data_IF_534541363124
#
_entry.id   IF_534541363124
#
_cell.length_a   1.000
_cell.length_b   1.000
_cell.length_c   1.000
_cell.angle_alpha   90.00
_cell.angle_beta   90.00
_cell.angle_gamma   90.00
#
_symmetry.space_group_name_H-M   'P 1'
#
loop_
_entity.id
_entity.type
_entity.pdbx_description
1 polymer ?
#
# COMPACT_ATOMS: atom_id res chain seq x y z
N UNK A 1 23.11 -12.42 -9.99
CA UNK A 1 23.57 -14.39 -10.49
C UNK A 1 22.62 -15.15 -10.84
N UNK A 2 21.84 -14.94 -11.93
CA UNK A 2 21.12 -16.42 -12.08
C UNK A 2 21.90 -17.53 -12.49
N UNK A 3 22.43 -18.48 -12.03
CA UNK A 3 23.11 -19.58 -12.46
C UNK A 3 22.12 -19.85 -13.44
N UNK A 4 21.98 -19.97 -14.41
CA UNK A 4 22.18 -21.02 -15.61
C UNK A 4 21.82 -22.13 -15.44
N UNK A 5 22.48 -22.71 -14.48
CA UNK A 5 22.71 -24.11 -13.94
C UNK A 5 22.26 -24.73 -13.21
N UNK A 6 21.32 -23.74 -12.49
CA UNK A 6 20.22 -24.11 -11.25
C UNK A 6 21.11 -24.72 -9.57
N UNK A 7 22.65 -23.85 -9.73
CA UNK A 7 23.72 -24.09 -9.03
C UNK A 7 23.58 -22.57 -8.22
N UNK A 8 23.15 -22.58 -7.13
CA UNK A 8 23.75 -21.28 -5.82
C UNK A 8 24.47 -22.02 -4.77
N UNK A 9 25.55 -21.45 -4.96
CA UNK A 9 26.95 -22.15 -4.26
C UNK A 9 27.31 -20.76 -3.57
N UNK A 10 28.16 -21.16 -1.92
CA UNK A 10 28.44 -19.40 -1.40
C UNK A 10 29.87 -18.91 -2.34
N UNK A 11 30.79 -19.93 -2.88
CA UNK A 11 31.99 -19.49 -3.53
C UNK A 11 31.57 -18.65 -5.35
N UNK A 12 30.71 -19.11 -5.66
CA UNK A 12 30.67 -17.99 -6.88
C UNK A 12 29.52 -16.70 -6.56
N UNK A 13 29.07 -16.93 -5.47
CA UNK A 13 28.24 -15.30 -4.76
C UNK A 13 29.57 -14.54 -4.21
N UNK A 14 30.36 -14.86 -3.66
CA UNK A 14 31.68 -14.09 -3.05
C UNK A 14 32.46 -14.13 -4.05
N UNK A 15 32.69 -14.41 -5.44
CA UNK A 15 33.63 -14.25 -6.13
C UNK A 15 33.37 -12.99 -7.28
N UNK A 16 31.09 -13.13 -6.84
CA UNK A 16 30.70 -12.01 -8.10
C UNK A 16 30.90 -10.63 -6.95
N UNK A 17 30.73 -10.94 -5.96
CA UNK A 17 30.68 -9.55 -5.02
C UNK A 17 32.24 -9.08 -4.99
N UNK A 18 32.82 -9.92 -5.18
CA UNK A 18 35.18 -9.65 -4.99
C UNK A 18 34.97 -9.19 -7.12
N UNK A 19 34.76 -9.12 -7.63
CA UNK A 19 34.56 -9.12 -9.02
C UNK A 19 33.93 -7.87 -9.49
N UNK A 20 32.56 -7.64 -9.18
CA UNK A 20 31.38 -6.57 -9.17
C UNK A 20 31.91 -5.19 -9.32
N UNK A 21 32.10 -4.25 -10.17
CA UNK A 21 32.70 -3.10 -10.60
C UNK A 21 31.66 -2.22 -10.91
N UNK A 22 31.09 -1.27 -9.80
CA UNK A 22 29.66 -0.62 -9.98
C UNK A 22 30.02 0.51 -9.97
N UNK A 23 30.03 1.43 -10.56
CA UNK A 23 30.01 3.43 -10.53
C UNK A 23 29.89 3.58 -9.15
N UNK A 24 30.21 5.21 -8.59
CA UNK A 24 29.94 5.49 -7.84
C UNK A 24 28.35 5.55 -7.52
N UNK A 25 27.63 5.86 -8.44
CA UNK A 25 26.29 5.96 -7.92
C UNK A 25 25.26 4.47 -8.04
N UNK A 26 25.60 3.55 -8.55
CA UNK A 26 25.14 2.54 -8.85
C UNK A 26 24.67 1.68 -6.90
N UNK A 27 23.56 0.80 -6.81
CA UNK A 27 23.06 0.32 -5.99
C UNK A 27 23.97 -1.67 -6.70
N UNK A 28 25.01 -2.10 -5.32
CA UNK A 28 24.50 -3.24 -4.76
C UNK A 28 23.29 -4.30 -4.17
N UNK A 29 22.47 -4.48 -5.17
CA UNK A 29 21.37 -5.37 -4.25
C UNK A 29 21.21 -6.77 -4.37
N UNK A 30 21.40 -7.27 -2.57
CA UNK A 30 21.46 -8.87 -2.46
C UNK A 30 20.24 -8.91 -1.44
N UNK A 31 19.04 -9.85 -2.17
CA UNK A 31 17.61 -10.64 -1.68
C UNK A 31 18.08 -11.61 -1.45
N UNK A 32 18.02 -12.88 -0.73
CA UNK A 32 17.62 -14.24 -0.15
C UNK A 32 16.38 -14.99 0.12
N UNK A 33 15.89 -15.50 -0.44
CA UNK A 33 14.64 -16.60 0.08
C UNK A 33 15.22 -17.34 -0.27
N UNK A 34 15.12 -18.27 0.85
CA UNK A 34 15.12 -20.20 1.38
C UNK A 34 15.47 -20.33 2.26
N UNK A 35 15.88 -21.20 2.83
CA UNK A 35 15.91 -22.18 4.24
C UNK A 35 17.32 -21.56 4.72
N UNK A 36 17.18 -21.36 5.96
CA UNK A 36 17.98 -20.91 6.59
C UNK A 36 18.42 -20.97 7.80
N UNK A 37 18.88 -20.82 9.37
CA UNK A 37 18.57 -21.49 10.14
C UNK A 37 19.97 -20.26 11.29
N UNK A 38 19.73 -20.56 12.40
CA UNK A 38 21.01 -20.23 13.62
C UNK A 38 21.46 -21.55 14.19
N UNK A 39 22.64 -21.60 14.07
CA UNK A 39 22.84 -22.61 14.93
C UNK A 39 23.89 -22.02 16.71
N UNK A 40 23.38 -23.24 17.28
CA UNK A 40 23.90 -22.86 19.01
C UNK A 40 24.28 -21.24 19.62
N UNK A 41 25.57 -21.40 18.58
CA UNK A 41 26.05 -19.54 18.66
C UNK A 41 25.16 -18.43 18.48
N UNK A 42 24.23 -18.55 18.09
CA UNK A 42 23.06 -17.31 17.50
C UNK A 42 23.96 -17.33 16.30
N UNK A 43 24.53 -17.90 15.79
CA UNK A 43 24.96 -17.17 14.11
C UNK A 43 24.05 -17.81 12.92
N UNK A 44 23.67 -16.67 12.22
CA UNK A 44 22.43 -17.20 11.20
C UNK A 44 23.12 -17.43 9.90
N UNK A 45 22.84 -18.49 9.31
CA UNK A 45 23.03 -18.78 7.87
C UNK A 45 22.07 -19.00 7.03
N UNK A 46 22.60 -19.25 5.99
CA UNK A 46 21.86 -19.92 4.76
C UNK A 46 22.28 -21.23 4.09
N UNK A 47 20.99 -22.19 3.90
CA UNK A 47 21.01 -23.38 3.11
C UNK A 47 21.40 -23.36 2.00
N UNK A 48 22.62 -23.19 1.28
CA UNK A 48 22.87 -23.51 -0.11
C UNK A 48 23.64 -24.43 -0.39
N UNK A 49 24.15 -25.06 -1.94
CA UNK A 49 23.91 -26.32 -2.46
C UNK A 49 24.88 -26.67 -1.76
N UNK A 50 26.61 -25.22 -1.24
CA UNK A 50 27.91 -26.33 -0.55
C UNK A 50 27.29 -26.21 1.00
N UNK A 51 26.27 -25.98 1.31
CA UNK A 51 25.92 -26.67 2.42
C UNK A 51 25.59 -25.15 3.80
N UNK A 52 26.44 -24.28 4.46
CA UNK A 52 25.84 -23.40 5.78
C UNK A 52 26.69 -22.55 5.24
N UNK A 53 25.91 -21.66 4.23
CA UNK A 53 26.81 -20.34 4.38
C UNK A 53 26.41 -19.51 5.11
N UNK A 54 27.02 -18.93 5.96
CA UNK A 54 26.61 -17.69 7.11
C UNK A 54 26.60 -16.32 7.13
N UNK A 55 25.65 -15.93 6.94
CA UNK A 55 25.15 -14.51 7.08
C UNK A 55 26.76 -13.53 7.08
N UNK A 56 27.35 -13.46 8.28
CA UNK A 56 28.64 -13.41 8.48
C UNK A 56 29.49 -12.72 7.31
N UNK A 57 29.65 -14.05 6.67
CA UNK A 57 30.17 -13.96 5.83
C UNK A 57 29.99 -13.12 4.18
N UNK A 58 28.74 -13.44 4.13
CA UNK A 58 28.34 -12.77 3.11
C UNK A 58 27.80 -11.01 3.12
N UNK A 59 27.79 -10.34 4.95
CA UNK A 59 27.76 -9.10 5.42
C UNK A 59 29.30 -8.84 4.99
N UNK A 60 30.32 -9.48 5.31
CA UNK A 60 31.52 -8.92 4.76
C UNK A 60 32.50 -9.12 3.58
N UNK A 61 31.37 -9.76 2.95
CA UNK A 61 32.02 -9.50 1.20
C UNK A 61 31.38 -8.53 0.81
N UNK A 62 29.61 -8.11 1.24
CA UNK A 62 28.88 -7.04 0.66
C UNK A 62 29.85 -5.91 1.07
N UNK A 63 30.30 -5.79 2.60
CA UNK A 63 30.78 -4.74 2.99
C UNK A 63 32.44 -4.42 2.27
N UNK A 64 33.17 -5.53 1.89
CA UNK A 64 34.10 -5.11 1.54
C UNK A 64 34.50 -5.38 -0.41
N UNK A 65 32.99 -5.20 -0.92
CA UNK A 65 33.10 -5.43 -2.17
C UNK A 65 33.34 -3.52 -2.96
N UNK A 66 33.64 -3.37 -3.87
CA UNK A 66 33.72 -2.17 -4.55
C UNK A 66 32.73 -1.22 -3.82
N UNK A 67 33.18 0.16 -3.50
CA UNK A 67 32.53 1.43 -3.41
C UNK A 67 31.39 1.21 -4.38
N UNK A 68 29.91 1.96 -4.04
CA UNK A 68 29.22 2.24 -4.78
C UNK A 68 28.43 2.89 -3.88
N UNK A 69 26.98 3.96 -4.26
CA UNK A 69 26.33 4.83 -3.21
C UNK A 69 25.20 3.84 -2.46
N UNK A 70 25.23 2.65 -2.66
CA UNK A 70 24.53 1.84 -2.15
C UNK A 70 24.14 0.49 -1.77
N UNK A 71 24.80 -0.36 -0.91
CA UNK A 71 24.76 -1.60 -0.54
C UNK A 71 22.91 -2.43 -0.32
N UNK A 72 22.70 -3.43 -0.48
CA UNK A 72 21.41 -3.98 -0.18
C UNK A 72 21.66 -5.11 0.03
N UNK A 73 20.93 -5.44 1.36
CA UNK A 73 21.58 -7.37 1.99
C UNK A 73 20.20 -7.39 2.79
N UNK A 74 19.07 -8.18 1.61
CA UNK A 74 17.49 -8.16 2.58
C UNK A 74 17.20 -10.37 2.45
N UNK A 75 17.21 -10.62 3.84
CA UNK A 75 16.81 -11.69 3.58
C UNK A 75 15.73 -12.55 3.77
N UNK A 76 14.80 -12.96 3.89
CA UNK A 76 13.66 -14.15 4.01
C UNK A 76 14.28 -15.64 4.20
N UNK A 77 14.09 -15.59 6.24
CA UNK A 77 14.62 -16.95 5.68
C UNK A 77 14.19 -18.30 6.56
N UNK A 78 13.09 -19.06 6.59
CA UNK A 78 12.82 -20.36 7.48
C UNK A 78 11.44 -19.64 8.52
N UNK A 79 10.81 -20.92 8.15
CA UNK A 79 9.93 -22.08 7.95
C UNK A 79 8.18 -21.81 7.30
N UNK A 80 7.96 -23.42 6.66
CA UNK A 80 6.33 -23.90 6.21
C UNK A 80 5.61 -23.23 6.16
N UNK A 81 4.12 -22.78 5.86
CA UNK A 81 3.49 -21.88 5.87
C UNK A 81 2.24 -22.81 6.41
N UNK A 82 1.93 -22.10 7.25
CA UNK A 82 0.43 -22.33 7.94
C UNK A 82 -0.90 -22.40 7.18
N UNK A 83 -0.98 -21.51 5.99
CA UNK A 83 -2.00 -21.04 5.11
C UNK A 83 -2.42 -22.10 4.08
N UNK A 84 -3.89 -22.48 4.25
CA UNK A 84 -4.52 -23.18 2.77
C UNK A 84 -5.20 -22.84 1.71
N UNK A 85 -5.84 -21.71 2.31
CA UNK A 85 -6.29 -20.86 0.99
C UNK A 85 -5.97 -20.04 0.49
N UNK A 86 -6.38 -19.11 -0.65
CA UNK A 86 -6.19 -18.87 -1.89
C UNK A 86 -6.89 -17.42 -2.10
N UNK A 87 -6.39 -15.98 -1.97
CA UNK A 87 -7.19 -14.65 -2.73
C UNK A 87 -5.34 -14.04 -3.46
N UNK A 88 -5.91 -13.78 -4.37
CA UNK A 88 -5.29 -13.20 -5.35
C UNK A 88 -4.82 -11.59 -5.56
N UNK A 89 -3.60 -11.20 -6.52
CA UNK A 89 -3.08 -9.87 -6.56
C UNK A 89 -2.39 -9.04 -5.88
N UNK A 90 -1.60 -8.35 -6.31
CA UNK A 90 -0.68 -7.47 -5.67
C UNK A 90 -0.93 -5.98 -6.07
N UNK A 91 -1.00 -4.92 -5.49
CA UNK A 91 -1.26 -3.32 -6.10
C UNK A 91 -0.12 -3.25 -6.17
N UNK A 92 -0.31 -2.56 -7.66
CA UNK A 92 0.72 -1.31 -8.06
C UNK A 92 2.00 -0.69 -6.96
N UNK A 93 3.28 -1.16 -7.46
CA UNK A 93 3.72 -0.58 -6.22
C UNK A 93 4.47 0.98 -6.71
N UNK A 94 4.30 2.06 -5.56
CA UNK A 94 4.42 3.59 -6.30
C UNK A 94 5.87 3.85 -6.64
N UNK A 95 6.12 4.47 -7.90
CA UNK A 95 6.95 4.53 -8.85
C UNK A 95 8.22 5.62 -8.37
N UNK A 96 7.55 6.26 -7.21
CA UNK A 96 8.03 7.22 -6.45
C UNK A 96 8.66 6.70 -4.80
N UNK A 97 8.20 5.63 -4.47
CA UNK A 97 8.58 5.32 -3.12
C UNK A 97 10.05 4.22 -3.86
N UNK A 98 9.72 3.72 -4.84
CA UNK A 98 10.85 3.37 -5.43
C UNK A 98 11.99 3.92 -5.75
N UNK A 99 11.96 5.10 -6.24
CA UNK A 99 12.94 5.97 -6.26
C UNK A 99 14.24 5.98 -5.25
N UNK A 100 12.79 6.82 -3.83
CA UNK A 100 13.48 6.95 -2.92
C UNK A 100 14.30 6.12 -2.35
N UNK A 101 13.71 4.79 -2.17
CA UNK A 101 14.19 4.16 -1.64
C UNK A 101 15.36 3.19 -1.90
N UNK A 102 15.13 3.01 -3.24
CA UNK A 102 16.74 2.47 -4.13
C UNK A 102 17.89 3.40 -4.98
N UNK A 103 17.26 4.82 -5.14
CA UNK A 103 18.21 5.61 -5.45
C UNK A 103 18.63 6.77 -4.77
N UNK A 104 17.68 6.95 -3.86
CA UNK A 104 17.96 8.53 -3.19
C UNK A 104 18.92 7.79 -1.75
N UNK A 105 19.20 6.83 -1.59
CA UNK A 105 19.86 6.36 -0.40
C UNK A 105 21.06 6.15 -0.75
N UNK A 106 21.91 6.23 0.53
CA UNK A 106 23.65 5.73 0.52
C UNK A 106 23.79 5.04 1.66
N UNK A 107 25.10 4.28 1.41
CA UNK A 107 25.11 3.17 2.87
C UNK A 107 24.61 2.01 2.69
N UNK A 108 24.58 1.20 3.65
CA UNK A 108 24.54 -0.26 3.44
C UNK A 108 22.98 -0.37 4.58
N UNK A 109 22.03 -0.76 3.49
CA UNK A 109 21.03 -1.53 4.17
C UNK A 109 20.96 -2.77 4.49
N UNK A 110 20.84 -3.49 5.66
CA UNK A 110 21.10 -4.86 6.34
C UNK A 110 19.77 -5.26 6.76
N UNK A 111 19.11 -6.26 6.32
CA UNK A 111 17.70 -6.49 6.92
C UNK A 111 17.46 -7.88 6.74
N UNK A 112 16.84 -8.53 7.91
CA UNK A 112 16.01 -9.82 8.03
C UNK A 112 14.60 -9.78 8.33
N UNK A 113 14.20 -10.82 7.43
CA UNK A 113 12.36 -10.67 7.28
C UNK A 113 12.38 -11.50 9.66
N UNK A 114 12.90 -12.12 9.95
CA UNK A 114 12.80 -12.44 11.59
C UNK A 114 13.81 -12.26 12.47
N UNK A 115 13.75 -11.96 14.09
CA UNK A 115 14.94 -11.96 14.63
C UNK A 115 15.69 -13.05 15.29
N UNK A 116 16.89 -13.00 15.76
CA UNK A 116 17.40 -14.28 15.83
C UNK A 116 16.73 -15.21 16.92
N UNK A 117 16.06 -15.92 16.60
CA UNK A 117 15.70 -17.06 17.66
C UNK A 117 14.13 -17.04 17.03
N UNK A 118 13.47 -16.43 16.12
CA UNK A 118 12.24 -16.87 15.61
C UNK A 118 12.18 -17.07 14.23
N UNK A 119 11.23 -17.59 13.41
CA UNK A 119 10.89 -18.10 12.30
C UNK A 119 10.58 -16.87 11.44
N UNK A 120 10.89 -17.10 10.19
CA UNK A 120 10.17 -16.08 8.96
C UNK A 120 9.37 -17.10 8.03
N UNK A 121 7.96 -16.75 8.37
CA UNK A 121 6.70 -17.41 7.89
C UNK A 121 6.50 -16.98 6.89
N UNK A 122 5.92 -17.74 5.92
CA UNK A 122 5.72 -17.83 4.61
C UNK A 122 3.90 -18.60 4.38
N UNK A 123 3.18 -17.92 3.72
CA UNK A 123 2.28 -18.21 3.12
C UNK A 123 2.65 -18.93 1.40
N UNK A 124 1.99 -20.38 1.06
CA UNK A 124 2.27 -20.61 -0.05
C UNK A 124 1.63 -20.23 -1.37
N UNK A 125 0.50 -19.39 -1.15
CA UNK A 125 0.29 -18.38 -2.00
C UNK A 125 1.18 -17.20 -2.55
N UNK A 126 1.67 -16.34 -1.41
CA UNK A 126 2.32 -14.81 -1.61
C UNK A 126 3.41 -14.85 -1.17
N UNK A 127 4.21 -15.93 -0.99
CA UNK A 127 5.65 -16.08 -0.45
C UNK A 127 5.95 -15.85 1.16
N UNK A 128 6.99 -15.22 1.85
CA UNK A 128 7.52 -14.92 3.04
C UNK A 128 6.74 -13.27 3.50
N UNK A 129 6.05 -13.87 4.68
CA UNK A 129 5.32 -12.40 5.29
C UNK A 129 5.81 -11.58 5.59
N UNK A 130 7.36 -11.36 5.61
CA UNK A 130 7.98 -9.82 5.73
C UNK A 130 8.37 -9.65 4.16
N UNK A 131 8.53 -10.56 3.09
CA UNK A 131 9.04 -10.01 2.01
C UNK A 131 7.47 -9.48 1.32
N UNK A 132 6.17 -9.89 1.71
CA UNK A 132 5.24 -9.31 1.19
C UNK A 132 4.45 -8.07 2.00
N UNK A 133 4.85 -8.02 3.17
CA UNK A 133 4.49 -6.68 3.67
C UNK A 133 5.55 -5.52 3.33
N UNK A 134 6.72 -5.76 3.57
CA UNK A 134 8.09 -5.29 2.70
C UNK A 134 7.45 -4.47 1.35
N UNK A 135 7.46 -5.18 0.51
CA UNK A 135 7.21 -4.65 -0.70
C UNK A 135 5.67 -4.22 -1.24
N UNK A 136 4.61 -4.76 -0.03
CA UNK A 136 3.33 -3.69 0.02
C UNK A 136 3.66 -2.19 0.97
N UNK A 137 4.34 -2.31 1.24
CA UNK A 137 5.29 -0.68 2.30
C UNK A 137 5.79 0.22 0.70
N UNK A 138 6.21 -0.49 -0.06
CA UNK A 138 6.15 0.05 -1.18
C UNK A 138 5.97 1.16 -1.85
N UNK A 139 5.26 2.37 -0.72
CA UNK A 139 3.66 2.99 -1.36
C UNK A 139 4.29 4.59 -0.76
N UNK A 140 3.76 5.86 -1.27
CA UNK A 140 4.12 6.66 -0.91
C UNK A 140 3.33 6.79 0.62
N UNK A 141 2.54 6.15 0.93
CA UNK A 141 1.93 6.06 2.44
C UNK A 141 2.97 5.47 3.45
N UNK A 142 4.19 5.46 3.12
CA UNK A 142 5.10 5.08 4.17
C UNK A 142 6.00 6.11 4.58
N UNK A 143 5.84 7.18 3.98
CA UNK A 143 6.33 8.36 4.55
C UNK A 143 5.74 9.29 5.40
N UNK A 144 6.06 8.49 7.41
CA UNK A 144 5.28 8.47 7.86
C UNK A 144 5.19 9.62 8.69
N UNK A 145 7.02 10.12 8.37
CA UNK A 145 6.94 11.89 9.42
C UNK A 145 6.45 12.54 8.01
N UNK A 146 6.50 12.66 7.18
CA UNK A 146 6.11 13.65 5.69
C UNK A 146 7.37 14.68 5.55
N UNK A 147 8.11 13.96 5.50
CA UNK A 147 8.84 15.04 5.04
C UNK A 147 8.77 15.02 3.50
N UNK A 148 8.40 14.00 2.66
CA UNK A 148 8.21 13.74 1.11
C UNK A 148 8.76 12.94 0.43
N UNK A 149 9.20 12.01 1.57
CA UNK A 149 10.58 11.26 1.24
C UNK A 149 10.78 9.76 2.15
N UNK A 150 9.97 8.89 1.00
CA UNK A 150 10.29 7.21 1.76
C UNK A 150 11.32 6.83 2.12
N UNK A 151 11.34 6.98 3.70
CA UNK A 151 12.61 6.38 4.09
C UNK A 151 12.13 4.55 4.09
N UNK A 152 13.62 3.93 4.41
CA UNK A 152 13.93 2.58 4.74
C UNK A 152 13.64 2.11 6.12
N UNK A 153 13.68 2.79 7.19
CA UNK A 153 12.76 2.98 7.99
C UNK A 153 11.71 2.47 8.23
N UNK A 154 10.89 3.80 7.84
CA UNK A 154 9.60 4.01 7.69
C UNK A 154 8.36 2.38 7.54
N UNK A 155 9.44 2.04 6.29
CA UNK A 155 9.33 0.85 5.47
C UNK A 155 9.54 -0.06 6.52
N UNK A 156 10.67 -0.24 7.35
CA UNK A 156 10.82 -1.30 8.06
C UNK A 156 9.93 -1.11 9.01
N UNK A 157 9.40 -0.24 9.60
CA UNK A 157 8.23 0.24 10.71
C UNK A 157 6.66 -0.57 10.68
N UNK A 158 6.82 -0.15 9.07
CA UNK A 158 5.15 -1.04 8.46
C UNK A 158 5.46 -2.16 8.49
N UNK A 159 6.18 -2.69 7.54
CA UNK A 159 6.49 -3.89 7.56
C UNK A 159 6.24 -4.64 8.61
N UNK A 160 7.21 -4.42 10.40
CA UNK A 160 6.94 -5.05 11.42
C UNK A 160 5.93 -5.21 11.64
N UNK A 161 5.07 -4.04 11.94
CA UNK A 161 4.00 -4.15 12.16
C UNK A 161 2.90 -4.97 11.00
N UNK A 162 2.59 -4.84 10.34
CA UNK A 162 2.00 -5.77 9.07
C UNK A 162 2.41 -7.38 9.64
N UNK A 163 3.67 -7.47 9.63
CA UNK A 163 4.11 -9.09 10.24
C UNK A 163 3.77 -9.83 11.70
N UNK A 164 4.00 -8.58 12.14
CA UNK A 164 3.56 -9.11 13.57
C UNK A 164 1.97 -9.41 13.89
N UNK A 165 0.79 -8.17 13.40
CA UNK A 165 -0.54 -9.03 13.17
C UNK A 165 -0.82 -9.79 12.10
N UNK A 166 0.20 -10.36 11.60
CA UNK A 166 -0.27 -11.21 10.38
C UNK A 166 0.23 -12.44 11.24
N UNK A 167 1.11 -12.53 11.99
CA UNK A 167 1.28 -13.72 13.06
C UNK A 167 0.32 -14.17 14.18
N UNK A 168 -0.63 -13.06 14.80
CA UNK A 168 -1.71 -12.70 15.44
C UNK A 168 -2.90 -13.65 15.04
N UNK A 169 -3.05 -13.07 13.89
CA UNK A 169 -4.21 -13.39 12.91
C UNK A 169 -3.60 -14.82 12.45
N UNK A 170 -2.98 -15.28 12.17
CA UNK A 170 -2.61 -17.08 12.00
C UNK A 170 -2.29 -18.14 12.98
N UNK A 171 -2.54 -17.39 14.03
CA UNK A 171 -2.32 -18.34 15.38
C UNK A 171 -3.17 -19.89 15.79
N UNK A 172 -4.40 -19.84 14.69
CA UNK A 172 -5.36 -20.94 14.56
C UNK A 172 -4.75 -21.52 13.81
N UNK A 173 -4.10 -21.07 12.85
CA UNK A 173 -4.04 -22.28 11.50
C UNK A 173 -2.47 -23.05 12.36
N UNK A 174 -1.74 -22.64 12.67
CA UNK A 174 -0.57 -23.07 13.48
C UNK A 174 -0.79 -25.00 14.39
N UNK A 175 -0.45 -25.90 13.39
CA UNK A 175 -0.59 -27.51 13.87
C UNK A 175 -0.27 -27.39 15.63
N UNK A 176 -0.14 -28.47 15.81
CA UNK A 176 -0.01 -28.94 17.66
C UNK A 176 1.51 -29.09 17.28
N UNK A 177 2.11 -29.09 16.18
CA UNK A 177 4.06 -29.26 16.67
C UNK A 177 4.28 -28.35 16.15
N UNK A 178 3.73 -27.48 15.67
CA UNK A 178 4.22 -25.76 15.43
C UNK A 178 4.49 -25.07 16.41
N UNK A 179 2.62 -25.37 17.43
CA UNK A 179 2.72 -24.09 18.72
C UNK A 179 3.87 -25.34 19.84
N UNK A 180 3.98 -26.48 19.42
CA UNK A 180 4.72 -27.24 20.61
C UNK A 180 6.48 -26.33 20.56
N UNK A 181 6.65 -26.49 19.42
CA UNK A 181 7.88 -25.75 18.56
C UNK A 181 8.34 -24.52 18.84
N UNK A 182 7.60 -23.37 18.76
CA UNK A 182 7.07 -22.73 19.21
C UNK A 182 7.42 -22.09 20.43
N UNK A 183 6.84 -22.82 21.18
CA UNK A 183 6.88 -22.91 23.06
C UNK A 183 7.94 -23.05 23.46
N UNK A 184 8.30 -24.40 22.92
CA UNK A 184 9.95 -24.64 23.27
C UNK A 184 10.74 -23.85 22.64
N UNK A 185 10.85 -23.09 21.44
CA UNK A 185 11.60 -22.14 21.90
C UNK A 185 11.61 -20.59 21.94
N UNK A 186 10.45 -20.40 22.88
CA UNK A 186 10.43 -19.09 23.28
C UNK A 186 9.55 -18.37 22.52
N UNK A 187 9.14 -18.82 20.63
CA UNK A 187 8.75 -18.36 19.80
C UNK A 187 7.34 -17.60 20.47
N UNK A 188 7.16 -16.66 20.07
CA UNK A 188 6.08 -15.61 20.30
C UNK A 188 5.93 -14.58 19.16
N UNK A 189 6.45 -14.40 18.28
CA UNK A 189 6.16 -13.59 17.37
C UNK A 189 7.12 -13.61 15.71
N UNK A 190 7.01 -13.04 15.27
CA UNK A 190 7.95 -12.86 14.20
C UNK A 190 8.00 -11.24 13.67
N UNK A 191 9.46 -10.95 13.78
CA UNK A 191 9.72 -9.80 14.20
C UNK A 191 11.13 -9.05 12.97
N UNK A 192 10.89 -8.40 12.16
CA UNK A 192 11.54 -8.30 11.03
C UNK A 192 12.73 -7.47 12.33
N UNK A 193 14.04 -7.63 11.33
CA UNK A 193 14.85 -6.50 12.08
C UNK A 193 15.98 -6.48 10.72
N UNK A 194 16.40 -4.81 11.43
CA UNK A 194 17.87 -4.22 10.80
C UNK A 194 18.74 -4.28 11.78
N UNK A 195 20.05 -4.59 10.84
CA UNK A 195 21.10 -4.49 11.51
C UNK A 195 22.05 -2.85 11.15
N UNK A 196 21.75 -2.50 10.03
CA UNK A 196 22.19 -1.30 9.28
C UNK A 196 20.77 -0.82 8.59
N UNK A 197 21.00 0.63 8.32
CA UNK A 197 20.21 1.31 7.76
C UNK A 197 20.97 2.26 7.05
N UNK A 198 20.31 2.58 5.72
CA UNK A 198 20.95 3.50 5.08
C UNK A 198 20.82 4.76 5.52
N UNK A 199 21.02 5.94 4.82
CA UNK A 199 20.52 7.59 4.81
C UNK A 199 20.31 7.87 3.76
N UNK A 200 19.21 8.87 3.67
CA UNK A 200 19.09 9.62 2.40
C UNK A 200 20.33 10.02 1.68
N UNK A 201 20.74 10.12 0.88
CA UNK A 201 21.18 10.87 0.38
C UNK A 201 21.69 12.19 -0.31
N UNK A 202 23.15 12.77 -0.06
CA UNK A 202 22.67 14.41 0.24
C UNK A 202 23.05 15.30 -1.72
N UNK A 203 23.61 14.18 -2.14
CA UNK A 203 24.00 14.51 -3.88
C UNK A 203 22.74 15.02 -4.39
N UNK A 204 21.36 14.52 -3.64
CA UNK A 204 19.96 14.68 -4.32
C UNK A 204 19.39 16.33 -4.33
N UNK A 205 20.30 17.03 -3.65
CA UNK A 205 19.58 18.33 -3.36
C UNK A 205 20.03 19.38 -5.16
N UNK A 206 19.10 18.89 -6.40
CA UNK A 206 18.74 19.75 -7.16
C UNK A 206 17.84 18.86 -7.84
N UNK A 207 16.81 19.19 -7.85
CA UNK A 207 15.71 20.46 -8.40
C UNK A 207 14.49 20.10 -7.89
N UNK A 208 14.74 21.24 -6.53
CA UNK A 208 13.35 21.71 -6.47
C UNK A 208 13.49 23.14 -6.16
N UNK A 209 12.54 23.81 -7.03
CA UNK A 209 11.78 25.26 -7.64
C UNK A 209 11.17 25.62 -6.46
N UNK A 210 11.95 26.69 -5.30
CA UNK A 210 11.39 27.02 -4.04
C UNK A 210 10.21 28.08 -5.02
N UNK A 211 8.66 27.73 -4.13
CA UNK A 211 7.92 28.24 -4.71
C UNK A 211 7.73 29.33 -3.05
N UNK A 212 8.48 30.57 -3.28
CA UNK A 212 7.99 31.61 -2.17
C UNK A 212 6.66 31.71 -1.93
N UNK A 213 6.39 31.58 -0.28
CA UNK A 213 4.66 32.12 0.28
C UNK A 213 5.43 32.99 1.49
N UNK A 214 5.68 34.12 1.50
CA UNK A 214 5.48 35.52 2.00
C UNK A 214 4.11 36.13 1.77
N UNK A 215 3.64 35.32 3.16
CA UNK A 215 2.55 36.49 3.39
C UNK A 215 1.93 35.54 5.00
N UNK A 216 1.66 36.51 5.98
CA UNK A 216 0.98 36.49 7.05
C UNK A 216 -0.52 36.11 7.48
N UNK A 217 -0.50 35.45 8.61
CA UNK A 217 -1.88 35.61 8.81
C UNK A 217 -2.44 36.41 9.66
N UNK A 218 -4.04 37.14 9.67
CA UNK A 218 -4.94 37.89 9.85
C UNK A 218 -5.67 37.42 10.46
N UNK A 219 -5.86 38.31 11.44
CA UNK A 219 -6.39 37.42 13.14
C UNK A 219 -7.85 36.93 12.81
N UNK A 220 -8.71 36.18 13.79
CA UNK A 220 -10.07 35.34 14.33
C UNK A 220 -10.87 36.74 14.51
N UNK A 221 -11.92 36.68 14.01
CA UNK A 221 -13.60 37.59 14.86
C UNK A 221 -13.98 36.29 15.29
N UNK A 222 -14.75 36.86 16.03
CA UNK A 222 -16.36 35.32 16.68
C UNK A 222 -17.26 36.33 15.89
N UNK A 223 -17.97 35.37 15.15
CA UNK A 223 -19.41 36.05 15.16
C UNK A 223 -20.56 35.38 14.17
N UNK A 224 -21.30 34.39 15.12
CA UNK A 224 -22.17 33.60 15.74
C UNK A 224 -23.85 34.56 15.14
N UNK A 225 -24.32 33.51 13.46
CA UNK A 225 -26.01 33.53 13.77
C UNK A 225 -25.94 32.44 13.31
N UNK A 226 -26.97 31.47 14.24
CA UNK A 226 -27.84 30.37 13.85
C UNK A 226 -28.99 30.81 13.32
N UNK A 227 -29.19 30.20 12.21
CA UNK A 227 -31.10 30.69 11.83
C UNK A 227 -30.99 28.94 10.70
N UNK A 228 -31.96 28.90 10.80
CA UNK A 228 -33.33 27.44 10.73
C UNK A 228 -33.45 27.15 9.43
N UNK A 229 -33.22 25.94 8.90
CA UNK A 229 -33.88 24.80 8.51
C UNK A 229 -32.80 23.57 7.84
N UNK A 230 -32.89 22.79 9.22
CA UNK A 230 -31.33 21.71 8.77
C UNK A 230 -32.68 20.49 8.21
N UNK A 231 -32.56 20.57 7.32
CA UNK A 231 -32.61 19.31 5.97
C UNK A 231 -31.12 18.65 6.43
N UNK A 232 -31.36 16.90 7.03
CA UNK A 232 -30.34 16.52 7.35
C UNK A 232 -29.31 16.59 6.37
N UNK A 233 -27.74 16.91 6.43
CA UNK A 233 -27.10 16.99 5.05
C UNK A 233 -26.33 15.51 5.36
N UNK A 234 -27.09 15.06 3.60
CA UNK A 234 -26.66 14.06 3.28
C UNK A 234 -25.40 14.00 2.76
N UNK A 235 -24.41 12.50 2.62
CA UNK A 235 -23.35 12.69 2.14
C UNK A 235 -23.49 12.72 0.45
N UNK A 236 -24.13 12.17 -0.04
CA UNK A 236 -24.94 12.48 -1.46
C UNK A 236 -25.11 14.44 -2.06
N UNK A 237 -25.53 14.64 -0.72
CA UNK A 237 -25.79 16.14 -0.89
C UNK A 237 -24.53 17.15 -0.31
N UNK A 238 -23.49 16.47 0.11
CA UNK A 238 -22.49 17.04 1.21
C UNK A 238 -21.29 18.28 -0.26
N UNK A 239 -21.53 19.43 -0.21
CA UNK A 239 -20.32 20.00 -0.73
C UNK A 239 -19.63 20.65 0.01
N UNK A 240 -18.75 21.00 -0.58
CA UNK A 240 -17.77 21.78 0.19
C UNK A 240 -17.08 23.32 -0.50
N UNK A 241 -18.09 24.62 0.12
CA UNK A 241 -18.33 25.40 -1.15
C UNK A 241 -16.63 26.08 -0.45
N UNK A 242 -15.77 26.18 0.47
CA UNK A 242 -14.45 26.66 0.61
C UNK A 242 -13.13 25.57 -0.01
N UNK A 243 -13.88 24.96 -0.92
CA UNK A 243 -12.82 24.18 -1.83
C UNK A 243 -12.58 25.61 -2.43
N UNK A 244 -11.41 25.46 -3.24
CA UNK A 244 -10.88 26.69 -4.30
C UNK A 244 -10.75 25.85 -5.19
N UNK A 245 -10.75 24.59 -5.27
CA UNK A 245 -10.41 23.40 -6.56
C UNK A 245 -11.52 22.76 -6.31
N UNK A 246 -11.51 22.01 -8.01
CA UNK A 246 -12.88 21.27 -8.44
C UNK A 246 -12.02 19.81 -8.98
N UNK A 247 -12.97 18.82 -8.64
CA UNK A 247 -13.03 17.68 -9.11
C UNK A 247 -14.33 17.27 -10.08
N UNK A 248 -14.44 16.39 -11.41
CA UNK A 248 -15.38 16.27 -11.68
C UNK A 248 -14.87 14.68 -12.09
N UNK A 249 -16.23 13.87 -11.85
CA UNK A 249 -16.65 12.67 -12.34
C UNK A 249 -17.59 12.56 -13.56
N UNK A 250 -17.68 11.46 -14.42
CA UNK A 250 -18.28 11.55 -15.68
C UNK A 250 -18.56 10.43 -16.35
N UNK A 251 -19.48 9.68 -16.59
CA UNK A 251 -19.69 8.46 -16.99
C UNK A 251 -19.76 8.46 -18.42
N UNK A 252 -18.80 6.95 -19.34
CA UNK A 252 -18.90 7.43 -20.79
C UNK A 252 -19.62 7.56 -21.62
N UNK A 253 -21.00 6.61 -21.17
CA UNK A 253 -22.75 6.73 -21.39
C UNK A 253 -23.15 7.37 -21.08
N UNK A 254 -24.47 7.89 -21.27
CA UNK A 254 -25.73 8.79 -21.19
C UNK A 254 -26.42 7.28 -20.75
N UNK A 255 -26.31 5.96 -21.27
CA UNK A 255 -26.89 4.99 -20.80
C UNK A 255 -26.20 3.98 -21.03
N UNK A 256 -27.11 2.70 -20.25
CA UNK A 256 -26.10 1.89 -19.91
C UNK A 256 -27.53 0.70 -19.90
N UNK A 257 -26.85 -0.81 -20.40
CA UNK A 257 -27.36 -1.50 -20.47
C UNK A 257 -27.56 -2.46 -19.74
N UNK A 258 -28.04 -3.77 -19.09
CA UNK A 258 -27.83 -5.08 -18.23
C UNK A 258 -26.35 -5.12 -18.93
N UNK A 259 -25.30 -5.72 -18.14
CA UNK A 259 -23.76 -6.50 -18.75
C UNK A 259 -23.08 -5.79 -19.19
N UNK A 260 -23.42 -4.17 -19.48
CA UNK A 260 -22.32 -3.47 -19.88
C UNK A 260 -21.20 -2.95 -19.00
N UNK A 261 -20.11 -2.44 -19.37
CA UNK A 261 -19.16 -1.82 -18.41
C UNK A 261 -19.07 -0.52 -18.63
N UNK A 262 -19.24 0.05 -17.52
CA UNK A 262 -18.67 1.94 -17.17
C UNK A 262 -17.39 2.31 -17.15
N UNK A 263 -17.20 3.06 -17.69
CA UNK A 263 -16.09 3.82 -17.81
C UNK A 263 -16.53 5.10 -16.57
N UNK A 264 -15.66 6.10 -15.53
CA UNK A 264 -15.78 6.97 -15.43
C UNK A 264 -14.62 8.09 -15.71
N UNK A 265 -14.72 9.42 -16.29
CA UNK A 265 -14.06 10.46 -16.73
C UNK A 265 -14.09 10.81 -15.67
N UNK A 266 -12.61 10.73 -15.10
CA UNK A 266 -12.22 12.00 -13.41
C UNK A 266 -11.54 12.61 -14.07
N UNK A 267 -11.26 14.05 -13.53
CA UNK A 267 -10.54 15.36 -13.76
C UNK A 267 -10.56 16.28 -12.67
N UNK A 268 -9.37 16.46 -12.04
CA UNK A 268 -9.38 17.30 -10.91
C UNK A 268 -8.36 18.77 -11.38
N UNK A 269 -8.68 20.11 -10.81
CA UNK A 269 -7.95 21.05 -10.78
C UNK A 269 -6.61 21.36 -9.99
N UNK A 270 -6.77 20.16 -9.33
CA UNK A 270 -5.56 20.16 -8.20
C UNK A 270 -5.09 18.44 -7.92
N UNK A 271 -3.57 18.30 -7.16
CA UNK A 271 -3.56 17.02 -7.11
C UNK A 271 -4.02 16.17 -6.19
N UNK A 272 -4.79 15.13 -6.09
CA UNK A 272 -5.22 14.78 -4.88
C UNK A 272 -5.55 12.98 -4.90
N UNK A 273 -5.91 12.75 -3.98
CA UNK A 273 -6.58 11.67 -3.77
C UNK A 273 -7.56 10.91 -3.59
N UNK A 274 -8.21 10.12 -4.78
CA UNK A 274 -10.03 10.15 -4.71
C UNK A 274 -10.03 8.97 -3.75
N UNK A 275 -11.87 8.72 -3.75
CA UNK A 275 -12.20 7.86 -3.52
C UNK A 275 -13.91 7.73 -3.81
N UNK A 276 -13.66 6.68 -4.88
CA UNK A 276 -15.03 6.91 -5.13
C UNK A 276 -15.98 5.68 -4.44
N UNK A 277 -17.34 6.54 -4.46
CA UNK A 277 -18.24 5.88 -3.74
C UNK A 277 -19.59 5.41 -4.68
N UNK A 278 -20.21 4.39 -4.27
CA UNK A 278 -21.79 4.41 -4.84
C UNK A 278 -22.25 3.78 -3.47
N UNK A 279 -23.40 4.14 -3.67
CA UNK A 279 -24.53 3.14 -2.67
C UNK A 279 -24.93 1.54 -2.48
N UNK A 280 -24.49 0.93 -1.48
CA UNK A 280 -25.87 -0.51 -1.74
C UNK A 280 -27.02 -0.21 -1.76
N UNK A 281 -28.02 -1.28 -1.74
CA UNK A 281 -29.16 -1.74 -1.29
C UNK A 281 -29.96 -0.96 -0.60
N UNK A 282 -29.34 -0.48 0.65
CA UNK A 282 -29.62 -0.30 2.20
C UNK A 282 -29.33 1.07 2.19
N UNK A 283 -28.74 2.13 1.16
CA UNK A 283 -28.36 3.47 1.29
C UNK A 283 -26.86 3.20 2.08
N UNK A 284 -26.70 2.39 2.41
CA UNK A 284 -24.79 2.49 3.32
C UNK A 284 -23.93 3.31 1.86
N UNK A 285 -23.13 3.81 2.21
CA UNK A 285 -22.27 3.89 1.03
C UNK A 285 -20.93 3.02 0.93
N UNK A 286 -20.28 2.40 -0.02
CA UNK A 286 -19.28 1.57 -0.38
C UNK A 286 -18.13 2.32 -1.21
N UNK A 287 -16.98 1.63 -0.89
CA UNK A 287 -15.76 1.89 -1.48
C UNK A 287 -15.83 1.64 -3.07
N UNK A 288 -15.97 2.04 -4.22
CA UNK A 288 -15.79 1.17 -5.65
C UNK A 288 -14.18 1.36 -6.21
N UNK A 289 -13.61 2.63 -5.67
CA UNK A 289 -12.10 2.87 -5.59
C UNK A 289 -11.63 4.02 -4.09
N UNK A 290 -10.20 3.37 -4.16
CA UNK A 290 -9.74 2.60 -4.73
C UNK A 290 -10.17 0.81 -4.17
N UNK A 291 -10.00 0.09 -4.53
CA UNK A 291 -10.46 -1.32 -4.41
C UNK A 291 -9.31 -2.22 -4.06
N UNK A 292 -9.36 -3.63 -3.85
CA UNK A 292 -8.59 -4.63 -3.89
C UNK A 292 -8.09 -5.03 -5.35
N UNK A 293 -8.50 -4.70 -6.37
CA UNK A 293 -7.44 -4.64 -7.72
C UNK A 293 -6.82 -3.41 -8.17
N UNK A 294 -7.42 -2.35 -7.42
CA UNK A 294 -6.77 -1.11 -7.71
C UNK A 294 -6.44 -0.15 -7.02
N UNK A 295 -5.44 -0.09 -5.78
CA UNK A 295 -5.38 0.84 -4.61
C UNK A 295 -4.69 2.45 -4.91
N UNK A 296 -4.09 2.23 -5.74
CA UNK A 296 -4.07 3.54 -6.32
C UNK A 296 -4.59 4.65 -6.47
N UNK A 297 -4.58 5.56 -6.59
CA UNK A 297 -5.93 6.77 -6.13
C UNK A 297 -5.26 7.95 -6.17
N UNK A 298 -3.90 8.50 -6.37
CA UNK A 298 -3.71 9.69 -6.66
C UNK A 298 -4.26 9.75 -8.32
N UNK A 299 -4.50 10.95 -8.10
CA UNK A 299 -4.10 11.44 -9.62
C UNK A 299 -3.88 13.40 -9.79
N UNK A 300 -3.37 13.13 -11.16
CA UNK A 300 -2.58 15.10 -11.35
C UNK A 300 -3.16 15.70 -11.68
N UNK A 301 -3.18 16.77 -11.43
CA UNK A 301 -3.68 18.06 -11.75
C UNK A 301 -3.92 17.98 -13.33
N UNK A 302 -5.34 18.83 -13.56
CA UNK A 302 -5.35 19.18 -15.09
C UNK A 302 -5.09 17.67 -16.24
N UNK A 303 -5.37 16.54 -15.50
CA UNK A 303 -4.80 15.29 -16.18
C UNK A 303 -6.04 14.78 -15.99
N UNK A 304 -6.94 14.06 -17.08
CA UNK A 304 -7.67 13.26 -17.32
C UNK A 304 -7.69 11.58 -17.19
N UNK A 305 -8.44 10.86 -16.40
CA UNK A 305 -7.80 9.53 -15.85
C UNK A 305 -9.36 9.07 -16.21
N UNK A 306 -9.63 7.84 -17.08
CA UNK A 306 -10.24 6.84 -16.96
C UNK A 306 -10.50 5.47 -16.54
N UNK A 307 -11.73 5.17 -15.74
CA UNK A 307 -11.39 4.72 -14.32
C UNK A 307 -12.85 3.52 -14.30
N UNK A 308 -12.49 1.82 -14.84
CA UNK A 308 -11.95 1.47 -14.97
C UNK A 308 -10.60 2.10 -16.09
N UNK A 309 -9.04 2.08 -15.90
CA UNK A 309 -8.40 2.43 -17.52
C UNK A 309 -8.57 0.80 -18.25
N UNK A 310 -7.95 1.24 -19.25
CA UNK A 310 -7.40 -0.39 -20.16
C UNK A 310 -6.47 -1.31 -19.48
N UNK A 311 -5.09 -0.74 -18.85
CA UNK A 311 -4.61 -1.51 -17.97
C UNK A 311 -5.21 -1.61 -16.35
N UNK A 312 -6.11 -1.21 -15.99
CA UNK A 312 -6.91 -1.55 -15.08
C UNK A 312 -6.99 -3.32 -14.86
N UNK A 313 -7.15 -4.19 -13.72
CA UNK A 313 -7.22 -5.25 -13.39
C UNK A 313 -8.67 -5.58 -12.98
N UNK A 314 -9.72 -4.72 -13.34
CA UNK A 314 -10.89 -4.75 -13.31
C UNK A 314 -11.98 -3.97 -13.90
N UNK A 315 -13.15 -4.67 -14.14
CA UNK A 315 -14.29 -3.87 -14.97
C UNK A 315 -15.85 -3.59 -13.54
N UNK A 316 -16.06 -2.17 -13.96
CA UNK A 316 -17.05 -2.23 -12.88
C UNK A 316 -18.40 -2.45 -14.42
N UNK A 317 -19.36 -3.52 -13.87
CA UNK A 317 -20.17 -4.04 -14.82
C UNK A 317 -21.50 -3.81 -14.04
N UNK A 318 -22.59 -3.63 -15.06
CA UNK A 318 -24.27 -3.15 -14.74
C UNK A 318 -24.68 -4.65 -14.98
N UNK A 319 -24.89 -4.94 -13.65
CA UNK A 319 -26.45 -5.92 -13.33
C UNK A 319 -27.48 -5.67 -12.77
N UNK A 320 -27.94 -4.63 -12.22
CA UNK A 320 -28.92 -3.94 -11.72
C UNK A 320 -29.68 -3.98 -13.37
N UNK A 321 -31.29 -4.51 -13.20
CA UNK A 321 -32.33 -4.52 -14.63
C UNK A 321 -32.96 -3.23 -15.13
N UNK A 322 -32.89 -2.29 -13.76
CA UNK A 322 -33.15 -0.90 -14.60
C UNK A 322 -33.38 -0.02 -13.19
N UNK A 323 -32.71 1.58 -13.25
CA UNK A 323 -33.19 2.11 -12.72
C UNK A 323 -31.93 3.59 -12.80
N UNK A 324 -31.91 4.17 -11.88
CA UNK A 324 -30.68 5.26 -11.82
C UNK A 324 -29.49 4.76 -10.50
N UNK A 325 -28.05 4.68 -10.97
CA UNK A 325 -27.29 4.55 -9.71
C UNK A 325 -26.13 5.89 -9.45
N UNK A 326 -25.58 6.20 -7.92
CA UNK A 326 -25.53 6.68 -7.59
C UNK A 326 -23.84 6.87 -7.45
N UNK A 327 -23.24 7.78 -8.03
CA UNK A 327 -21.50 7.77 -7.81
C UNK A 327 -21.60 9.21 -7.61
N UNK A 328 -20.01 9.09 -6.08
CA UNK A 328 -20.12 10.32 -5.54
C UNK A 328 -17.96 9.93 -5.48
N UNK A 329 -17.48 11.04 -5.95
CA UNK A 329 -16.16 10.87 -5.72
C UNK A 329 -16.21 12.28 -4.64
N UNK A 330 -15.27 11.73 -3.33
CA UNK A 330 -14.72 12.35 -2.67
C UNK A 330 -12.59 12.68 -2.80
N UNK A 331 -12.57 13.35 -3.11
CA UNK A 331 -10.93 14.00 -3.18
C UNK A 331 -10.49 15.01 -2.23
N UNK A 332 -9.36 14.47 -2.35
CA UNK A 332 -8.64 15.16 -0.68
C UNK A 332 -7.16 15.08 -0.97
N UNK A 333 -6.73 16.43 -0.81
CA UNK A 333 -5.47 17.45 -1.17
C UNK A 333 -4.41 16.19 0.20
N UNK A 334 -4.83 16.14 1.14
CA UNK A 334 -4.39 15.04 2.58
C UNK A 334 -4.36 14.14 2.33
N UNK A 335 -3.17 13.01 2.27
CA UNK A 335 -3.14 11.80 2.14
C UNK A 335 -3.59 11.01 3.34
N UNK A 336 -3.66 11.54 4.12
CA UNK A 336 -3.24 11.28 5.77
C UNK A 336 -5.39 11.18 6.16
N UNK A 337 -5.64 12.14 5.62
CA UNK A 337 -7.04 12.24 5.53
C UNK A 337 -7.81 11.54 4.51
N UNK A 338 -7.27 11.31 3.50
CA UNK A 338 -7.27 10.22 2.90
C UNK A 338 -7.58 9.05 3.21
N UNK A 339 -6.64 8.34 3.87
CA UNK A 339 -6.63 6.99 4.74
C UNK A 339 -7.71 7.05 5.83
N UNK A 340 -7.44 7.94 6.79
CA UNK A 340 -8.75 8.04 7.45
C UNK A 340 -10.10 7.82 7.06
N UNK A 341 -10.18 8.88 6.15
CA UNK A 341 -12.12 8.13 5.36
C UNK A 341 -11.81 7.40 5.01
N UNK A 342 -11.11 6.21 4.11
CA UNK A 342 -10.97 4.80 3.38
C UNK A 342 -10.65 4.17 4.85
N UNK A 343 -10.51 4.01 5.59
CA UNK A 343 -10.96 3.15 6.85
C UNK A 343 -12.53 2.73 7.67
N UNK A 344 -13.21 4.29 7.60
CA UNK A 344 -14.27 4.34 7.27
C UNK A 344 -15.28 3.46 6.79
N UNK A 345 -15.05 3.39 5.46
CA UNK A 345 -15.76 3.22 4.18
C UNK A 345 -15.45 1.41 4.04
N UNK A 346 -16.43 0.92 3.92
CA UNK A 346 -16.77 -1.17 3.89
C UNK A 346 -16.34 -0.74 2.32
N UNK A 347 -15.34 -1.55 2.12
CA UNK A 347 -15.02 -2.00 0.47
C UNK A 347 -15.83 -3.29 0.27
N UNK A 348 -16.27 -2.71 -1.15
CA UNK A 348 -17.05 -4.28 -1.72
C UNK A 348 -16.28 -5.51 -1.82
N UNK A 349 -16.84 -6.48 -1.18
CA UNK A 349 -16.07 -7.75 -1.41
C UNK A 349 -16.83 -9.12 -1.88
N UNK A 350 -18.36 -8.35 -2.41
CA UNK A 350 -19.30 -9.50 -2.50
C UNK A 350 -19.14 -10.17 -4.29
N UNK A 351 -19.28 -11.77 -3.82
CA UNK A 351 -18.53 -12.95 -5.11
C UNK A 351 -17.64 -13.03 -5.49
N UNK A 352 -17.17 -14.27 -5.30
CA UNK A 352 -15.93 -14.77 -5.83
C UNK A 352 -16.49 -15.27 -7.17
N UNK A 353 -15.67 -14.67 -8.15
CA UNK A 353 -16.19 -15.02 -9.44
C UNK A 353 -14.80 -15.36 -10.02
N UNK A 354 -14.37 -15.95 -11.25
CA UNK A 354 -12.89 -16.05 -11.65
C UNK A 354 -12.38 -15.36 -12.65
N UNK A 355 -12.82 -13.75 -12.24
CA UNK A 355 -12.34 -12.59 -13.00
C UNK A 355 -12.89 -11.38 -12.13
N UNK A 356 -12.06 -10.33 -12.25
CA UNK A 356 -12.35 -9.11 -11.24
C UNK A 356 -12.93 -8.10 -11.71
N UNK A 357 -14.44 -8.65 -11.95
CA UNK A 357 -15.53 -7.90 -11.47
C UNK A 357 -16.48 -7.44 -10.98
N UNK A 358 -16.11 -6.00 -10.40
CA UNK A 358 -17.09 -5.61 -9.05
C UNK A 358 -18.22 -4.98 -10.17
N UNK A 359 -19.41 -5.64 -9.51
CA UNK A 359 -20.47 -5.72 -10.04
C UNK A 359 -21.76 -4.54 -9.27
N UNK A 360 -22.11 -3.62 -9.70
CA UNK A 360 -22.94 -2.58 -9.51
C UNK A 360 -24.43 -3.23 -8.94
N UNK A 361 -24.39 -3.63 -7.66
CA UNK A 361 -25.44 -4.24 -7.14
C UNK A 361 -27.19 -3.42 -6.87
N UNK A 362 -28.23 -4.13 -7.27
CA UNK A 362 -29.57 -3.42 -6.43
C UNK A 362 -30.03 -3.72 -5.69
N UNK A 363 -31.05 -3.00 -4.88
CA UNK A 363 -31.90 -2.73 -3.72
C UNK A 363 -32.33 -3.94 -2.93
N UNK A 364 -32.17 -4.16 -1.35
CA UNK A 364 -32.50 -4.94 -0.83
C UNK A 364 -32.11 -4.99 0.63
N UNK A 365 -32.45 -5.21 1.53
CA UNK A 365 -33.09 -4.35 2.86
C UNK A 365 -31.77 -4.73 4.27
N UNK A 366 -31.85 -3.73 4.77
CA UNK A 366 -31.52 -3.63 6.24
C UNK A 366 -29.86 -3.98 7.40
N UNK A 367 -28.90 -2.26 7.43
CA UNK A 367 -28.49 -2.24 9.02
C UNK A 367 -28.24 -0.90 9.32
N UNK A 368 -28.20 -0.87 10.36
CA UNK A 368 -28.57 0.44 10.98
C UNK A 368 -27.18 0.58 11.49
N UNK A 369 -25.70 1.02 10.60
CA UNK A 369 -24.78 2.01 10.80
C UNK A 369 -24.61 2.83 10.30
N UNK A 370 -24.18 3.73 11.17
CA UNK A 370 -24.43 5.26 10.39
C UNK A 370 -22.98 6.01 10.00
N UNK A 371 -22.52 4.84 8.83
CA UNK A 371 -21.26 4.93 8.06
C UNK A 371 -21.23 6.19 7.23
N UNK A 372 -22.47 7.16 6.98
CA UNK A 372 -22.41 7.97 6.55
C UNK A 372 -22.01 9.22 7.48
N UNK A 373 -23.36 9.50 8.88
CA UNK A 373 -22.68 10.88 9.48
C UNK A 373 -21.33 10.48 9.76
N UNK A 374 -20.27 8.72 9.96
CA UNK A 374 -18.95 9.14 10.28
C UNK A 374 -17.94 9.42 9.30
N UNK A 375 -18.74 9.22 7.82
CA UNK A 375 -17.69 9.62 6.85
C UNK A 375 -17.81 11.77 6.81
N UNK A 376 -19.56 12.08 7.01
CA UNK A 376 -19.53 13.87 7.16
C UNK A 376 -18.84 14.08 8.41
N UNK A 377 -18.42 13.41 9.55
CA UNK A 377 -17.98 14.39 10.57
C UNK A 377 -16.48 14.53 10.56
N UNK A 378 -15.83 13.26 9.71
CA UNK A 378 -14.34 13.19 9.39
C UNK A 378 -13.97 13.94 8.33
N UNK A 379 -14.92 14.80 7.59
CA UNK A 379 -14.74 15.41 6.90
C UNK A 379 -14.96 16.83 7.15
N UNK A 380 -15.82 16.96 8.06
CA UNK A 380 -16.18 18.15 8.76
C UNK A 380 -14.83 18.69 9.50
N UNK A 381 -14.32 17.87 10.04
CA UNK A 381 -12.87 17.99 11.00
C UNK A 381 -11.55 17.96 10.06
N UNK A 382 -12.07 18.04 9.05
CA UNK A 382 -10.23 18.36 7.77
C UNK A 382 -10.59 19.64 7.39
N UNK A 383 -9.42 20.15 7.32
CA UNK A 383 -9.13 21.60 6.70
C UNK A 383 -9.89 22.25 5.50
N UNK A 384 -11.12 22.64 5.71
CA UNK A 384 -11.96 23.08 5.04
C UNK A 384 -11.33 23.28 3.28
N UNK A 385 -10.16 23.52 2.96
CA UNK A 385 -10.06 24.05 1.66
C UNK A 385 -9.48 22.50 1.07
N UNK A 386 -9.60 21.41 1.87
CA UNK A 386 -8.28 20.29 1.28
C UNK A 386 -9.20 19.24 0.90
N UNK A 387 -10.60 19.47 0.79
CA UNK A 387 -11.20 18.23 0.16
C UNK A 387 -11.95 19.49 -0.89
N UNK A 388 -12.45 18.42 -1.93
CA UNK A 388 -13.66 18.61 -2.67
C UNK A 388 -14.50 17.26 -3.21
N UNK A 389 -15.96 17.76 -3.95
CA UNK A 389 -16.42 16.40 -3.92
C UNK A 389 -17.75 16.67 -5.17
N UNK A 390 -17.99 15.61 -6.35
CA UNK A 390 -18.83 15.77 -7.01
C UNK A 390 -19.48 13.75 -7.15
N UNK A 391 -20.37 14.40 -8.18
CA UNK A 391 -21.58 13.39 -8.33
C UNK A 391 -21.91 13.04 -9.62
N UNK A 392 -21.85 11.77 -10.15
CA UNK A 392 -23.04 11.54 -11.27
C UNK A 392 -23.76 10.47 -11.09
N UNK A 393 -24.88 10.77 -11.97
CA UNK A 393 -26.18 9.63 -12.16
C UNK A 393 -25.53 8.77 -12.59
N UNK A 394 -25.78 7.29 -12.47
CA UNK A 394 -25.66 6.12 -14.32
C UNK A 394 -26.78 5.99 -14.61
N UNK A 395 -27.39 5.55 -15.57
CA UNK A 395 -28.90 5.44 -16.35
C UNK A 395 -28.78 4.22 -16.35
N UNK A 396 -29.47 3.08 -16.15
CA UNK A 396 -29.60 2.06 -16.61
C UNK A 396 -31.10 1.66 -17.45
N UNK A 397 -31.04 1.13 -18.48
CA UNK A 397 -32.37 1.00 -19.14
C UNK A 397 -32.61 -0.83 -19.85
#
# INVERSE_FOLDING_TARGET
LLSSQGRLKSEPVLQWLKNVNPEANDTIFVYYSGHGGMNRNRETFFYLQDGYFFRSKLVSAMESAKKCRLKMLITDCCSDGPETEVPTGRPPISKKALQDLFLLHEGFLHITAASEGEYSWCSPKYGGWFTRAMVDSFDDSSDLNMDGFVGWDEVLKLTIEAVQKKFQQSSMYFSADQKKDMTNRGINSQTPKSYSMPKRSETSKITQVAQDTSKKPDTIDTGSKQDTDKKEETLWSLNNPNSYWTISIEPDKQKYDVANNIVFRVKSTADCYIIILNWNSKGEPFQLLPNRYESGNFIVRNKTYDLPSPESKFDLRVTSSKGEEKIKIIALRNRQDNVKLRNLIPIEDSFGSVSSRISILPKEKVSKDDIEAKIINALKEMNRSDWATANCIVQIQ
#
